data_IF_270611768085
#
_entry.id   IF_270611768085
#
_cell.length_a   1.000
_cell.length_b   1.000
_cell.length_c   1.000
_cell.angle_alpha   90.00
_cell.angle_beta   90.00
_cell.angle_gamma   90.00
#
_symmetry.space_group_name_H-M   'P 1'
#
loop_
_entity.id
_entity.type
_entity.pdbx_description
1 polymer ?
#
# COMPACT_ATOMS: atom_id res chain seq x y z
N UNK A 1 -45.01 26.74 -24.35
CA UNK A 1 -44.13 27.06 -23.43
C UNK A 1 -42.99 28.30 -24.29
N UNK A 2 -43.07 29.42 -23.48
CA UNK A 2 -41.89 30.22 -23.95
C UNK A 2 -40.61 30.27 -24.58
N UNK A 3 -40.51 30.43 -25.34
CA UNK A 3 -38.99 30.09 -26.17
C UNK A 3 -38.12 30.57 -25.36
N UNK A 4 -37.81 31.17 -24.40
CA UNK A 4 -37.06 32.14 -23.50
C UNK A 4 -36.69 31.27 -22.29
N UNK A 5 -37.63 30.06 -22.21
CA UNK A 5 -37.78 29.53 -21.03
C UNK A 5 -36.95 28.06 -21.07
N UNK A 6 -37.36 27.97 -22.56
CA UNK A 6 -36.27 26.52 -22.82
C UNK A 6 -35.13 26.82 -23.13
N UNK A 7 -34.52 28.07 -23.90
CA UNK A 7 -33.12 28.52 -23.67
C UNK A 7 -32.40 28.79 -22.48
N UNK A 8 -33.30 29.29 -21.27
CA UNK A 8 -32.50 29.35 -20.16
C UNK A 8 -32.14 27.73 -19.39
N UNK A 9 -33.27 26.94 -19.16
CA UNK A 9 -33.33 25.53 -19.11
C UNK A 9 -32.00 25.19 -19.83
N UNK A 10 -31.62 25.31 -20.59
CA UNK A 10 -30.84 24.71 -21.71
C UNK A 10 -29.20 25.06 -21.38
N UNK A 11 -29.47 26.19 -20.73
CA UNK A 11 -28.40 27.47 -20.31
C UNK A 11 -27.55 26.57 -18.72
N UNK A 12 -28.58 26.39 -17.84
CA UNK A 12 -28.97 25.85 -16.59
C UNK A 12 -28.09 24.46 -16.43
N UNK A 13 -28.43 23.58 -17.85
CA UNK A 13 -28.11 22.13 -17.61
C UNK A 13 -26.97 22.21 -18.05
N UNK A 14 -26.47 23.15 -18.99
CA UNK A 14 -24.84 23.36 -19.56
C UNK A 14 -23.75 23.18 -18.13
N UNK A 15 -24.33 24.86 -17.46
CA UNK A 15 -23.56 25.18 -16.13
C UNK A 15 -23.44 23.65 -15.42
N UNK A 16 -24.45 22.97 -15.34
CA UNK A 16 -24.50 21.70 -14.09
C UNK A 16 -23.85 20.87 -14.74
N UNK A 17 -23.44 20.09 -15.66
CA UNK A 17 -22.64 19.41 -16.52
C UNK A 17 -21.32 19.94 -16.44
N UNK A 18 -21.12 21.37 -16.82
CA UNK A 18 -19.31 21.99 -16.51
C UNK A 18 -19.26 21.93 -15.06
N UNK A 19 -20.03 21.95 -13.91
CA UNK A 19 -19.81 22.18 -12.49
C UNK A 19 -19.31 20.94 -12.44
N UNK A 20 -20.44 19.78 -12.66
CA UNK A 20 -20.13 18.54 -12.24
C UNK A 20 -18.76 17.48 -12.71
N UNK A 21 -18.19 17.87 -14.23
CA UNK A 21 -17.12 17.47 -14.75
C UNK A 21 -15.87 18.34 -13.38
N UNK A 22 -15.82 19.67 -13.43
CA UNK A 22 -15.00 20.35 -12.35
C UNK A 22 -14.93 19.69 -11.31
N UNK A 23 -15.96 19.52 -10.86
CA UNK A 23 -16.11 19.02 -8.92
C UNK A 23 -15.14 17.31 -9.28
N UNK A 24 -15.63 16.73 -10.00
CA UNK A 24 -14.76 15.09 -10.58
C UNK A 24 -13.58 14.89 -10.80
N UNK A 25 -13.07 16.10 -11.61
CA UNK A 25 -11.50 16.02 -12.14
C UNK A 25 -10.96 16.31 -10.76
N UNK A 26 -11.47 16.99 -9.72
CA UNK A 26 -10.82 17.88 -8.86
C UNK A 26 -10.54 16.83 -7.59
N UNK A 27 -12.03 15.74 -7.85
CA UNK A 27 -12.02 14.65 -6.39
C UNK A 27 -10.75 13.53 -7.05
N UNK A 28 -11.20 13.24 -8.62
CA UNK A 28 -10.06 12.53 -9.51
C UNK A 28 -8.48 13.09 -8.51
N UNK A 29 -8.47 13.91 -8.34
CA UNK A 29 -7.30 14.67 -8.69
C UNK A 29 -6.92 14.72 -7.06
N UNK A 30 -7.43 15.01 -6.32
CA UNK A 30 -7.25 14.50 -5.13
C UNK A 30 -7.14 12.87 -4.59
N UNK A 31 -7.81 12.31 -5.33
CA UNK A 31 -7.85 10.82 -4.70
C UNK A 31 -6.17 10.08 -5.64
N UNK A 32 -5.85 10.90 -6.87
CA UNK A 32 -4.71 10.47 -7.24
C UNK A 32 -3.68 10.90 -6.72
N UNK A 33 -3.63 12.09 -5.63
CA UNK A 33 -2.94 12.72 -5.11
C UNK A 33 -2.74 12.19 -3.81
N UNK A 34 -3.70 11.37 -3.11
CA UNK A 34 -3.73 10.62 -2.18
C UNK A 34 -3.29 9.05 -2.54
N UNK A 35 -2.93 8.56 -3.79
CA UNK A 35 -2.24 7.32 -4.39
C UNK A 35 -0.97 7.76 -4.58
N UNK A 36 -1.03 9.28 -5.06
CA UNK A 36 0.65 9.37 -5.04
C UNK A 36 1.41 8.56 -3.54
N UNK A 37 2.17 7.73 -3.82
CA UNK A 37 3.54 7.21 -3.47
C UNK A 37 3.94 7.73 -1.99
N UNK A 38 3.33 6.58 -0.80
CA UNK A 38 4.71 6.83 0.04
C UNK A 38 5.81 6.91 0.04
N UNK A 39 6.48 8.22 0.00
CA UNK A 39 8.12 7.73 -0.10
C UNK A 39 8.86 7.40 1.17
N UNK A 40 9.33 6.00 1.04
CA UNK A 40 9.98 5.85 1.98
C UNK A 40 10.95 6.00 3.12
N UNK A 41 10.89 7.34 2.62
CA UNK A 41 12.21 8.89 3.47
C UNK A 41 11.17 9.32 3.82
N UNK A 42 9.70 9.17 4.12
CA UNK A 42 8.81 9.91 5.17
C UNK A 42 8.94 9.43 6.91
N UNK A 43 9.43 10.66 7.39
CA UNK A 43 9.51 10.41 8.77
C UNK A 43 8.33 9.71 9.31
N UNK A 44 7.24 9.38 8.93
CA UNK A 44 6.00 9.59 9.58
C UNK A 44 5.75 7.80 9.30
N UNK A 45 6.86 6.62 9.89
CA UNK A 45 6.45 5.55 9.69
C UNK A 45 6.28 5.19 11.26
N UNK A 46 5.02 4.27 11.48
CA UNK A 46 4.51 3.56 11.98
C UNK A 46 4.97 1.78 12.38
N UNK A 47 5.91 1.79 13.27
CA UNK A 47 6.40 0.42 13.57
C UNK A 47 4.67 -0.39 13.90
N UNK A 48 4.38 -1.37 13.77
CA UNK A 48 3.64 -2.25 14.44
C UNK A 48 4.43 -2.90 14.52
N UNK A 49 5.17 -4.18 14.38
CA UNK A 49 5.86 -5.09 14.46
C UNK A 49 7.35 -5.20 14.05
N UNK A 50 7.97 -6.21 14.75
CA UNK A 50 9.62 -5.97 14.46
C UNK A 50 9.78 -7.90 14.84
N UNK A 51 11.14 -8.15 13.84
CA UNK A 51 11.38 -9.60 14.61
C UNK A 51 12.13 -9.85 13.91
N UNK A 52 13.81 -10.39 14.52
CA UNK A 52 14.91 -10.77 14.24
C UNK A 52 14.95 -11.95 13.93
N UNK A 53 15.90 -12.75 12.94
CA UNK A 53 15.96 -14.25 12.13
C UNK A 53 16.89 -14.72 13.15
N UNK A 54 16.74 -16.25 13.88
CA UNK A 54 17.50 -17.21 14.68
C UNK A 54 18.57 -16.29 13.94
N UNK A 55 19.45 -16.26 13.41
CA UNK A 55 20.79 -16.20 12.63
C UNK A 55 21.28 -14.91 12.96
N UNK A 56 20.57 -13.78 13.38
CA UNK A 56 20.38 -12.44 13.56
C UNK A 56 21.01 -11.74 12.08
N UNK A 57 20.84 -12.31 11.00
CA UNK A 57 21.20 -11.51 9.57
C UNK A 57 20.14 -10.70 8.99
N UNK A 58 19.35 -10.95 9.54
CA UNK A 58 17.79 -10.46 9.44
C UNK A 58 16.85 -9.73 9.78
N UNK A 59 15.96 -9.08 9.73
CA UNK A 59 15.12 -8.64 10.69
C UNK A 59 13.98 -8.09 9.52
N UNK A 60 12.14 -8.37 10.22
CA UNK A 60 11.23 -8.06 9.26
C UNK A 60 10.51 -6.94 10.07
N UNK A 61 9.82 -6.50 9.53
CA UNK A 61 9.15 -4.64 10.20
C UNK A 61 7.49 -5.19 9.36
N UNK A 62 6.67 -5.21 10.41
CA UNK A 62 5.28 -4.98 9.96
C UNK A 62 5.06 -3.15 9.75
N UNK A 63 4.83 -2.28 9.27
CA UNK A 63 4.56 -0.70 9.46
C UNK A 63 3.15 -0.19 8.60
N UNK A 64 3.08 1.07 8.67
CA UNK A 64 2.01 2.15 7.95
C UNK A 64 2.56 3.14 8.30
N UNK A 65 2.61 4.03 7.04
CA UNK A 65 2.68 5.35 7.20
C UNK A 65 1.22 6.50 8.14
N UNK A 66 2.28 7.18 8.53
CA UNK A 66 0.95 7.97 9.07
C UNK A 66 0.45 9.34 8.33
N UNK A 67 -0.56 9.23 7.98
CA UNK A 67 -1.36 9.99 6.70
C UNK A 67 -1.90 11.84 7.51
N UNK A 68 -1.76 11.74 8.67
CA UNK A 68 -2.06 12.72 9.40
C UNK A 68 -3.47 12.90 9.67
N UNK A 69 -4.64 13.97 9.12
CA UNK A 69 -6.07 13.75 9.18
C UNK A 69 -7.01 12.69 8.64
N UNK A 70 -5.90 12.06 7.53
CA UNK A 70 -6.58 11.06 6.98
C UNK A 70 -6.33 9.41 7.61
N UNK A 71 -5.94 9.68 8.59
CA UNK A 71 -5.57 8.07 9.26
C UNK A 71 -4.03 7.70 8.92
N UNK A 72 -4.48 6.10 8.81
CA UNK A 72 -2.88 5.29 8.42
C UNK A 72 -2.95 4.79 7.30
N UNK A 73 -1.91 4.52 6.41
CA UNK A 73 -2.19 4.01 5.24
C UNK A 73 -2.20 2.40 5.40
N UNK A 74 -2.17 1.51 4.22
CA UNK A 74 -2.26 0.29 4.26
C UNK A 74 -0.77 -0.23 4.94
N UNK A 75 -1.23 -1.59 5.90
CA UNK A 75 0.02 -2.53 6.63
C UNK A 75 1.31 -2.75 5.46
N UNK A 76 2.00 -2.59 5.41
CA UNK A 76 3.48 -2.81 4.86
C UNK A 76 4.48 -3.63 5.13
N UNK A 77 4.87 -5.10 4.81
CA UNK A 77 5.79 -5.94 5.41
C UNK A 77 6.92 -5.65 4.62
N UNK A 78 8.28 -6.01 5.54
CA UNK A 78 9.73 -5.72 4.81
C UNK A 78 10.90 -6.65 5.71
N UNK A 79 11.68 -7.22 4.82
CA UNK A 79 12.47 -7.83 5.10
C UNK A 79 13.60 -6.98 5.15
N UNK A 80 14.78 -7.04 5.86
CA UNK A 80 16.04 -6.05 5.16
C UNK A 80 17.39 -6.73 6.24
N UNK A 81 18.36 -6.16 5.78
CA UNK A 81 19.55 -7.17 7.20
C UNK A 81 19.27 -6.76 7.76
N UNK A 82 19.85 -7.34 9.45
CA UNK A 82 19.55 -6.45 10.74
C UNK A 82 20.29 -5.40 11.28
N UNK A 83 21.44 -4.69 10.34
CA UNK A 83 22.60 -3.57 10.73
C UNK A 83 21.69 -2.47 10.18
N UNK A 84 20.69 -3.11 8.73
CA UNK A 84 20.08 -1.97 7.67
C UNK A 84 19.23 -0.87 8.59
N UNK A 85 18.67 0.61 7.96
CA UNK A 85 18.28 1.00 8.42
C UNK A 85 16.98 0.96 7.97
N UNK A 86 15.83 1.84 9.09
CA UNK A 86 14.48 2.18 8.92
C UNK A 86 14.27 2.23 7.16
N UNK A 87 14.95 3.28 6.69
CA UNK A 87 14.93 4.13 5.14
C UNK A 87 15.34 2.81 4.11
N UNK A 88 15.88 1.84 4.58
CA UNK A 88 16.13 0.54 3.61
C UNK A 88 14.93 -0.05 3.07
N UNK A 89 13.67 0.08 4.48
CA UNK A 89 13.20 -0.75 4.11
C UNK A 89 12.03 -1.15 2.47
N UNK A 90 12.36 -0.29 2.01
CA UNK A 90 11.93 -0.22 0.16
C UNK A 90 12.21 -1.75 -0.34
N UNK A 91 13.82 -1.70 -0.27
CA UNK A 91 14.43 -2.57 -0.41
C UNK A 91 14.12 -4.17 -0.16
N UNK A 92 13.52 -3.93 0.96
CA UNK A 92 12.92 -5.55 1.67
C UNK A 92 11.39 -6.00 1.32
N UNK A 93 10.63 -4.68 0.45
CA UNK A 93 9.14 -4.89 0.63
C UNK A 93 8.69 -6.31 0.10
N UNK A 94 8.33 -6.71 0.80
CA UNK A 94 7.47 -8.27 0.15
C UNK A 94 5.90 -7.58 -0.21
N UNK A 95 5.70 -8.29 -1.66
CA UNK A 95 4.80 -8.58 -2.30
C UNK A 95 3.15 -8.39 -1.94
N UNK A 96 2.41 -7.84 -2.53
CA UNK A 96 1.13 -7.10 -1.91
C UNK A 96 0.62 -8.62 -2.07
N UNK A 97 -0.55 -9.45 -1.89
CA UNK A 97 -1.32 -10.34 -1.39
C UNK A 97 -0.46 -11.39 -0.38
N UNK A 98 0.67 -11.19 0.56
CA UNK A 98 1.21 -11.57 1.34
C UNK A 98 1.68 -10.86 2.43
N UNK A 99 1.53 -11.01 3.99
CA UNK A 99 1.96 -10.99 5.25
C UNK A 99 3.32 -12.00 5.66
N UNK A 100 4.00 -11.36 6.66
CA UNK A 100 5.12 -12.32 7.20
C UNK A 100 4.42 -12.78 8.60
N UNK A 101 4.58 -13.84 9.27
CA UNK A 101 3.89 -14.14 10.02
C UNK A 101 5.30 -14.58 11.75
N UNK A 102 5.91 -14.95 10.83
CA UNK A 102 7.15 -15.28 12.07
C UNK A 102 8.62 -15.64 10.90
N UNK A 103 9.47 -15.75 12.00
CA UNK A 103 10.70 -16.80 11.55
C UNK A 103 10.46 -17.90 12.07
N UNK A 104 11.06 -18.84 10.76
CA UNK A 104 11.24 -20.41 12.13
C UNK A 104 12.96 -20.69 12.32
N UNK A 105 13.01 -21.79 13.43
CA UNK A 105 13.64 -22.00 13.89
C UNK A 105 15.34 -22.13 12.66
N UNK A 106 14.44 -22.51 11.54
CA UNK A 106 15.95 -22.90 10.33
C UNK A 106 15.89 -21.99 9.57
N UNK A 107 15.46 -20.12 10.47
CA UNK A 107 15.81 -19.17 9.66
C UNK A 107 14.95 -19.00 8.48
N UNK A 108 14.04 -19.47 8.13
CA UNK A 108 13.23 -19.37 6.90
C UNK A 108 11.98 -17.99 7.24
N UNK A 109 11.46 -17.43 6.30
CA UNK A 109 10.70 -16.42 7.05
C UNK A 109 8.93 -17.05 6.83
N UNK A 110 8.45 -17.20 7.19
CA UNK A 110 7.05 -17.62 7.36
C UNK A 110 6.47 -16.42 6.56
N UNK A 111 5.64 -16.62 5.93
CA UNK A 111 4.49 -16.07 4.55
C UNK A 111 3.00 -16.46 4.72
N UNK A 112 2.33 -15.86 4.98
CA UNK A 112 0.72 -16.23 4.55
C UNK A 112 0.53 -15.66 3.55
N UNK A 113 -0.49 -16.40 2.98
CA UNK A 113 -1.28 -15.85 1.77
C UNK A 113 -2.25 -14.52 2.33
N UNK A 114 -2.49 -13.50 1.92
CA UNK A 114 -2.91 -12.16 2.80
C UNK A 114 -3.75 -11.39 1.53
N UNK A 115 -5.24 -10.98 1.72
CA UNK A 115 -5.97 -11.09 0.75
C UNK A 115 -6.41 -9.46 1.41
N UNK A 116 -5.39 -8.72 1.33
CA UNK A 116 -5.64 -6.96 1.80
C UNK A 116 -7.65 -6.38 1.66
N UNK A 117 -8.07 -5.80 1.90
CA UNK A 117 -9.43 -4.66 1.79
C UNK A 117 -8.99 -3.84 0.85
N UNK A 118 -7.76 -3.57 0.61
CA UNK A 118 -7.73 -2.31 -0.44
C UNK A 118 -7.47 -2.68 -1.87
N UNK A 119 -7.17 -4.24 -2.05
CA UNK A 119 -6.76 -4.59 -3.43
C UNK A 119 -7.54 -5.73 -3.96
N UNK A 120 -8.28 -5.64 -5.15
CA UNK A 120 -8.91 -6.81 -5.11
C UNK A 120 -8.73 -7.38 -5.90
N UNK A 121 -7.37 -7.47 -6.58
CA UNK A 121 -6.79 -8.53 -7.26
C UNK A 121 -5.20 -8.26 -7.37
N UNK A 122 -4.93 -8.91 -6.17
CA UNK A 122 -3.51 -9.02 -5.71
C UNK A 122 -2.77 -9.95 -6.76
N UNK A 123 -1.99 -9.21 -7.72
CA UNK A 123 -1.05 -10.45 -8.71
C UNK A 123 0.03 -10.51 -8.29
N UNK A 124 0.24 -11.89 -7.58
CA UNK A 124 1.85 -11.94 -6.60
C UNK A 124 1.83 -13.71 -6.63
N UNK A 125 2.84 -13.87 -7.59
CA UNK A 125 3.28 -15.29 -7.61
C UNK A 125 4.62 -15.25 -6.40
N UNK A 126 4.66 -15.37 -5.72
CA UNK A 126 5.71 -16.25 -4.59
C UNK A 126 5.61 -17.58 -4.85
N UNK A 127 4.57 -18.53 -5.67
CA UNK A 127 4.12 -19.10 -5.90
C UNK A 127 5.69 -20.65 -6.05
N UNK A 128 5.86 -21.26 -5.88
CA UNK A 128 6.86 -22.30 -6.17
C UNK A 128 8.86 -21.07 -5.39
N UNK A 129 8.49 -20.03 -5.20
CA UNK A 129 9.33 -19.61 -5.08
C UNK A 129 10.30 -19.48 -3.52
N UNK A 130 11.61 -20.38 -3.55
CA UNK A 130 12.02 -20.60 -1.79
C UNK A 130 12.79 -19.76 -1.72
N UNK A 131 13.70 -18.54 -2.15
CA UNK A 131 14.26 -16.94 -1.98
C UNK A 131 13.42 -15.94 -2.28
N UNK A 132 13.78 -15.35 -1.27
CA UNK A 132 13.46 -13.79 -1.81
C UNK A 132 14.00 -12.81 -0.94
N UNK A 133 14.76 -11.42 -2.01
CA UNK A 133 15.38 -10.96 -1.33
C UNK A 133 16.71 -11.26 -0.32
N UNK A 134 17.53 -12.47 -1.00
CA UNK A 134 18.36 -12.97 -0.12
C UNK A 134 18.15 -13.83 1.16
N UNK A 135 16.73 -13.54 1.35
CA UNK A 135 15.87 -15.10 2.41
C UNK A 135 15.25 -15.80 2.04
N UNK A 136 15.52 -17.24 2.93
CA UNK A 136 14.36 -18.50 2.18
C UNK A 136 13.28 -18.01 3.13
N UNK A 137 12.31 -18.26 2.07
CA UNK A 137 10.87 -18.22 2.66
C UNK A 137 10.05 -19.58 2.28
N UNK A 138 9.04 -19.77 3.23
CA UNK A 138 7.93 -20.39 3.27
C UNK A 138 6.37 -19.76 3.44
N UNK A 139 5.72 -19.98 2.64
CA UNK A 139 4.75 -19.76 2.02
C UNK A 139 3.85 -20.78 2.73
N UNK A 140 2.95 -20.11 3.56
CA UNK A 140 1.78 -20.94 4.43
C UNK A 140 0.18 -20.43 3.77
N UNK A 141 -0.60 -21.35 4.13
CA UNK A 141 -2.16 -20.95 3.42
C UNK A 141 -2.69 -20.55 4.57
#
# INVERSE_FOLDING_TARGET
MKKSLVIILSISLLCLLGLGTYINSKLNELEEAFKVEHNLQDPHIILLEDSISPNRKFKYYAYQFDNGGLGYSRVFWSVIENNDSLKDLVNGLIPTGYKIKAWSNENELILEKWKPYYESDPAYELDGIKRYNGVDIRVVD
#
